data_IF_513508993189
#
_entry.id   IF_513508993189
#
_cell.length_a   1.000
_cell.length_b   1.000
_cell.length_c   1.000
_cell.angle_alpha   90.00
_cell.angle_beta   90.00
_cell.angle_gamma   90.00
#
_symmetry.space_group_name_H-M   'P 1'
#
loop_
_entity.id
_entity.type
_entity.pdbx_description
1 polymer ?
#
# COMPACT_ATOMS: atom_id res chain seq x y z
N UNK A 1 6.41 -6.92 14.37
CA UNK A 1 6.12 -7.56 12.94
C UNK A 1 7.46 -7.65 12.42
N UNK A 2 7.44 -9.30 11.84
CA UNK A 2 8.50 -9.83 11.00
C UNK A 2 8.48 -9.31 9.45
N UNK A 3 9.33 -8.94 8.83
CA UNK A 3 9.19 -8.37 7.30
C UNK A 3 9.91 -10.09 6.49
N UNK A 4 8.81 -9.62 5.02
CA UNK A 4 9.10 -10.63 4.13
C UNK A 4 10.91 -10.90 4.05
N UNK A 5 11.25 -12.31 3.33
CA UNK A 5 12.41 -12.80 3.23
C UNK A 5 12.24 -13.56 2.08
N UNK A 6 11.21 -13.99 1.48
CA UNK A 6 10.78 -14.60 -0.20
C UNK A 6 9.54 -13.93 -0.96
N UNK A 7 9.95 -14.54 -2.00
CA UNK A 7 8.66 -13.99 -2.99
C UNK A 7 7.47 -14.69 -2.62
N UNK A 8 7.85 -16.07 -2.52
CA UNK A 8 5.98 -16.44 -2.19
C UNK A 8 5.39 -15.65 -1.13
N UNK A 9 5.88 -15.40 0.16
CA UNK A 9 5.40 -14.94 0.98
C UNK A 9 5.07 -13.46 0.77
N UNK A 10 5.89 -13.18 -0.32
CA UNK A 10 4.98 -11.49 -0.89
C UNK A 10 3.83 -11.95 -1.92
N UNK A 11 3.42 -12.84 -2.42
CA UNK A 11 2.59 -13.43 -3.35
C UNK A 11 1.08 -13.93 -2.36
N UNK A 12 1.52 -14.33 -1.27
CA UNK A 12 0.20 -14.93 -0.59
C UNK A 12 -0.05 -13.27 0.34
N UNK A 13 0.87 -12.69 0.70
CA UNK A 13 0.52 -11.29 1.12
C UNK A 13 -0.62 -10.29 -0.13
N UNK A 14 -0.18 -10.23 -1.22
CA UNK A 14 -0.62 -9.20 -1.82
C UNK A 14 -2.09 -10.06 -2.23
N UNK A 15 -1.56 -11.23 -2.40
CA UNK A 15 -3.40 -12.17 -2.98
C UNK A 15 -4.30 -12.00 -1.48
N UNK A 16 -3.77 -11.76 -0.08
CA UNK A 16 -4.94 -11.21 0.85
C UNK A 16 -5.29 -9.58 0.87
N UNK A 17 -4.25 -8.97 0.49
CA UNK A 17 -4.63 -7.47 0.43
C UNK A 17 -5.65 -7.05 -0.62
N UNK A 18 -5.51 -7.69 -1.56
CA UNK A 18 -6.76 -7.98 -3.11
C UNK A 18 -8.24 -7.95 -2.83
N UNK A 19 -9.32 -6.81 -2.87
CA UNK A 19 -10.57 -7.30 -2.49
C UNK A 19 -10.94 -8.39 -3.39
N UNK A 20 -10.93 -8.04 -4.81
CA UNK A 20 -10.97 -9.23 -5.81
C UNK A 20 -11.24 -10.45 -5.45
N UNK A 21 -9.69 -11.05 -4.94
CA UNK A 21 -9.30 -12.42 -4.60
C UNK A 21 -9.62 -12.79 -2.89
N UNK A 22 -9.70 -11.31 -1.77
CA UNK A 22 -10.35 -11.68 -0.67
C UNK A 22 -11.80 -12.22 -0.51
N UNK A 23 -11.97 -13.66 -0.01
CA UNK A 23 -13.82 -13.59 -0.11
C UNK A 23 -14.69 -12.54 0.99
N UNK A 24 -13.72 -12.15 1.81
CA UNK A 24 -14.40 -11.45 3.06
C UNK A 24 -13.14 -10.36 3.12
N UNK A 25 -13.99 -9.09 2.74
CA UNK A 25 -13.23 -7.58 2.84
C UNK A 25 -12.51 -7.71 4.26
N UNK A 26 -11.00 -7.68 4.54
CA UNK A 26 -9.98 -7.08 5.61
C UNK A 26 -10.71 -6.36 6.44
N UNK A 27 -10.46 -6.24 7.48
CA UNK A 27 -11.27 -4.88 8.70
C UNK A 27 -9.60 -4.08 8.75
N UNK A 28 -9.75 -3.07 9.76
CA UNK A 28 -8.55 -2.08 9.65
C UNK A 28 -7.60 -2.66 10.49
N UNK A 29 -7.82 -3.58 11.68
CA UNK A 29 -6.98 -4.58 11.93
C UNK A 29 -6.06 -5.54 11.11
N UNK A 30 -6.56 -6.03 10.36
CA UNK A 30 -6.01 -6.93 9.64
C UNK A 30 -5.00 -6.15 8.48
N UNK A 31 -5.63 -5.06 7.70
CA UNK A 31 -5.07 -4.36 6.65
C UNK A 31 -3.65 -3.10 7.66
N UNK A 32 -3.65 -3.08 9.05
CA UNK A 32 -2.78 -2.80 9.48
C UNK A 32 -1.77 -3.59 9.68
N UNK A 33 -2.13 -5.31 9.96
CA UNK A 33 -0.84 -6.29 10.26
C UNK A 33 -0.25 -6.52 8.79
N UNK A 34 -1.18 -6.45 7.98
CA UNK A 34 -0.70 -6.47 6.63
C UNK A 34 0.60 -5.35 6.26
N UNK A 35 0.07 -4.04 6.14
CA UNK A 35 1.19 -2.94 5.61
C UNK A 35 2.27 -3.24 7.12
N UNK A 36 2.34 -3.47 8.42
CA UNK A 36 3.44 -3.36 9.04
C UNK A 36 4.08 -4.83 8.92
N UNK A 37 4.01 -5.61 7.92
CA UNK A 37 4.53 -6.70 7.21
C UNK A 37 5.31 -5.94 6.41
N UNK A 38 4.80 -5.04 5.59
CA UNK A 38 5.83 -4.59 4.14
C UNK A 38 6.54 -3.21 5.05
N UNK A 39 6.13 -2.36 5.58
CA UNK A 39 6.93 -1.85 6.99
C UNK A 39 8.23 -2.44 7.88
N UNK A 40 8.10 -3.67 8.08
CA UNK A 40 9.45 -4.42 8.19
C UNK A 40 9.60 -5.38 7.07
N UNK A 41 9.59 -5.34 5.80
CA UNK A 41 10.37 -5.36 4.78
C UNK A 41 11.53 -4.80 4.52
N UNK A 42 12.76 -5.32 4.64
CA UNK A 42 13.87 -4.50 4.36
C UNK A 42 14.50 -5.18 2.87
N UNK A 43 14.29 -6.56 2.64
CA UNK A 43 14.76 -7.74 1.37
C UNK A 43 14.33 -6.51 -0.16
N UNK A 44 14.88 -5.92 -0.57
CA UNK A 44 14.95 -5.11 -1.75
C UNK A 44 14.22 -6.00 -3.01
N UNK A 45 14.59 -7.29 -3.31
CA UNK A 45 13.60 -8.48 -4.02
C UNK A 45 12.52 -8.85 -3.83
N UNK A 46 11.78 -9.35 -2.55
CA UNK A 46 10.56 -8.40 -1.79
C UNK A 46 9.40 -7.55 -2.11
N UNK A 47 10.70 -6.18 -2.12
CA UNK A 47 9.86 -4.93 -2.16
C UNK A 47 9.34 -4.90 -3.98
N UNK A 48 10.59 -5.07 -4.56
CA UNK A 48 10.30 -5.09 -5.87
C UNK A 48 9.08 -5.96 -6.07
N UNK A 49 9.08 -7.39 -5.86
CA UNK A 49 8.35 -8.40 -6.36
C UNK A 49 6.66 -7.68 -5.95
N UNK A 50 6.78 -7.21 -4.68
CA UNK A 50 5.27 -6.41 -4.15
C UNK A 50 5.04 -5.27 -5.10
N UNK A 51 5.66 -4.43 -5.55
CA UNK A 51 5.59 -3.12 -6.60
C UNK A 51 4.92 -4.17 -7.99
N UNK A 52 5.66 -5.66 -8.40
CA UNK A 52 5.12 -6.14 -9.93
C UNK A 52 4.11 -6.79 -9.41
N UNK A 53 3.44 -7.47 -8.44
CA UNK A 53 2.26 -8.03 -7.95
C UNK A 53 1.15 -6.55 -7.57
N UNK A 54 1.42 -5.40 -8.00
CA UNK A 54 0.35 -4.43 -8.16
C UNK A 54 0.11 -4.25 -6.58
N UNK A 55 1.15 -4.59 -5.20
CA UNK A 55 0.84 -3.84 -4.09
C UNK A 55 0.63 -2.89 -3.75
N UNK A 56 1.32 -2.17 -4.35
CA UNK A 56 1.22 -0.24 -4.20
C UNK A 56 -0.50 0.62 -4.72
N UNK A 57 -0.64 -0.38 -5.77
CA UNK A 57 -2.39 0.34 -5.45
C UNK A 57 -3.52 0.03 -4.56
N UNK A 58 -3.07 -1.32 -3.99
CA UNK A 58 -3.76 -1.34 -3.05
C UNK A 58 -3.54 -0.61 -1.31
N UNK A 59 -2.25 -0.09 -1.16
CA UNK A 59 -1.94 0.83 -0.45
C UNK A 59 -2.21 1.89 -0.13
N UNK A 60 -2.52 2.72 -1.64
CA UNK A 60 -2.87 3.93 -1.84
C UNK A 60 -4.33 3.66 -2.39
N UNK A 61 -5.19 2.73 -2.07
CA UNK A 61 -6.69 2.35 -2.15
C UNK A 61 -7.03 2.80 -0.30
N UNK A 62 -6.54 1.95 0.12
CA UNK A 62 -6.52 2.16 1.83
C UNK A 62 -6.16 3.68 2.04
N UNK A 63 -5.36 4.32 1.37
CA UNK A 63 -4.62 5.71 2.07
C UNK A 63 -6.23 6.71 1.86
N UNK A 64 -6.26 6.38 0.24
CA UNK A 64 -7.66 7.19 -0.10
C UNK A 64 -9.04 6.85 0.91
N UNK A 65 -9.46 5.69 0.88
CA UNK A 65 -10.19 5.76 1.61
C UNK A 65 -10.44 5.77 3.22
N UNK A 66 -8.91 6.23 4.19
CA UNK A 66 -8.47 7.30 5.07
C UNK A 66 -9.16 8.65 5.25
N UNK A 67 -8.62 9.03 4.12
CA UNK A 67 -8.66 10.41 3.53
C UNK A 67 -10.28 10.92 3.13
N UNK A 68 -10.48 10.27 2.69
CA UNK A 68 -12.45 10.22 2.90
C UNK A 68 -13.22 10.07 3.73
N UNK A 69 -12.52 9.57 5.26
CA UNK A 69 -13.73 9.37 6.53
C UNK A 69 -14.11 7.98 5.90
N UNK A 70 -13.78 7.31 4.96
CA UNK A 70 -14.51 5.77 4.42
C UNK A 70 -14.28 4.54 5.12
N UNK A 71 -12.74 4.71 6.04
CA UNK A 71 -12.12 3.61 6.95
C UNK A 71 -12.55 3.73 8.29
N UNK A 72 -13.69 3.12 9.00
CA UNK A 72 -14.06 3.37 10.53
C UNK A 72 -15.12 2.25 10.55
N UNK A 73 -14.88 0.91 11.69
CA UNK A 73 -16.46 0.77 11.78
C UNK A 73 -17.20 1.80 12.67
N UNK A 74 -18.10 1.57 12.86
CA UNK A 74 -19.57 2.43 13.52
C UNK A 74 -18.93 2.67 15.42
N UNK A 75 -17.70 2.36 15.59
CA UNK A 75 -17.52 2.72 16.90
C UNK A 75 -17.63 4.05 17.50
N UNK A 76 -17.85 4.04 18.90
CA UNK A 76 -17.44 5.59 19.47
C UNK A 76 -16.43 6.30 18.62
N UNK A 77 -16.48 7.31 18.37
CA UNK A 77 -15.68 8.20 17.52
C UNK A 77 -14.16 9.03 18.00
N UNK A 78 -14.18 8.81 19.28
CA UNK A 78 -12.88 8.68 20.01
C UNK A 78 -11.76 7.29 19.97
N UNK A 79 -11.97 6.29 19.71
CA UNK A 79 -11.17 5.14 19.80
C UNK A 79 -11.19 4.76 18.19
N UNK A 80 -11.99 5.14 17.10
CA UNK A 80 -11.71 4.54 16.24
C UNK A 80 -10.53 5.64 15.43
N UNK A 81 -10.81 7.13 15.72
CA UNK A 81 -9.83 7.77 15.38
C UNK A 81 -8.77 7.74 15.95
N UNK A 82 -7.52 6.94 17.08
CA UNK A 82 -6.84 6.43 17.35
C UNK A 82 -6.13 5.13 16.27
N UNK A 83 -7.33 4.74 16.52
CA UNK A 83 -6.88 3.11 15.66
C UNK A 83 -6.60 3.48 14.03
N UNK A 84 -7.39 4.86 13.75
CA UNK A 84 -7.20 5.32 12.45
C UNK A 84 -5.76 5.92 12.06
N UNK A 85 -5.37 6.28 13.10
CA UNK A 85 -4.19 7.52 13.36
C UNK A 85 -2.82 6.19 13.39
N UNK A 86 -2.75 5.43 13.77
CA UNK A 86 -1.87 4.24 14.20
C UNK A 86 -2.17 3.22 12.89
N UNK A 87 -2.96 3.30 12.15
CA UNK A 87 -2.96 2.25 11.18
C UNK A 87 -2.38 3.21 10.10
N UNK A 88 -2.63 4.73 9.98
CA UNK A 88 -1.94 5.74 8.68
C UNK A 88 -0.65 5.67 9.09
N UNK A 89 -0.03 5.45 10.18
CA UNK A 89 1.45 5.84 10.69
C UNK A 89 2.09 4.39 9.93
N UNK A 90 1.36 3.32 10.16
CA UNK A 90 1.96 2.01 9.38
C UNK A 90 2.07 1.93 8.66
N UNK A 91 0.72 2.83 7.54
CA UNK A 91 0.98 2.73 6.07
C UNK A 91 1.68 3.33 5.52
N UNK A 92 1.75 4.70 5.85
CA UNK A 92 3.14 5.72 5.68
C UNK A 92 4.33 5.46 5.84
N UNK A 93 4.92 4.52 6.60
CA UNK A 93 6.39 3.64 6.52
C UNK A 93 6.29 3.07 5.31
N UNK A 94 5.31 2.09 5.74
CA UNK A 94 5.30 1.07 4.29
C UNK A 94 5.40 1.73 3.18
N UNK A 95 4.86 3.12 3.05
CA UNK A 95 4.93 3.31 2.01
C UNK A 95 6.26 4.44 1.26
N UNK A 96 7.42 4.22 2.52
CA UNK A 96 8.49 5.31 2.51
C UNK A 96 9.36 4.26 2.40
N UNK A 97 9.44 2.52 2.36
CA UNK A 97 10.20 1.81 1.75
C UNK A 97 10.62 1.63 0.46
N UNK A 98 10.09 2.73 -0.60
CA UNK A 98 10.04 2.77 -1.89
C UNK A 98 11.60 2.77 -2.36
N UNK A 99 12.04 1.40 -2.67
CA UNK A 99 13.36 1.48 -3.00
C UNK A 99 13.53 2.76 -4.14
N UNK A 100 14.49 3.79 -4.28
CA UNK A 100 14.82 4.82 -4.68
C UNK A 100 15.47 4.31 -6.43
N UNK A 101 14.52 3.37 -6.61
CA UNK A 101 15.11 3.36 -8.37
C UNK A 101 14.26 3.64 -9.21
N UNK A 102 15.02 4.67 -9.70
CA UNK A 102 14.63 5.51 -11.11
C UNK A 102 14.16 4.70 -12.27
N UNK A 103 14.44 3.38 -12.09
CA UNK A 103 14.06 2.55 -13.09
C UNK A 103 12.47 2.12 -13.06
N UNK A 104 11.96 1.84 -11.96
CA UNK A 104 10.72 1.45 -11.72
C UNK A 104 9.69 2.42 -12.25
N UNK A 105 10.47 4.13 -12.48
CA UNK A 105 9.49 4.96 -12.91
C UNK A 105 9.37 4.58 -14.47
N UNK A 106 10.31 4.48 -14.81
CA UNK A 106 10.15 3.83 -16.73
C UNK A 106 9.15 2.95 -16.79
N UNK A 107 8.37 1.83 -15.50
CA UNK A 107 7.55 1.05 -15.80
C UNK A 107 6.12 1.30 -15.70
N UNK A 108 5.84 2.76 -14.27
CA UNK A 108 4.81 3.31 -14.60
C UNK A 108 4.51 4.45 -15.57
N UNK A 109 3.42 4.12 -15.76
CA UNK A 109 2.48 4.52 -16.79
C UNK A 109 2.53 6.68 -16.92
N UNK A 110 2.99 6.80 -15.88
CA UNK A 110 3.38 8.36 -15.20
C UNK A 110 3.74 9.43 -16.55
N UNK A 111 4.88 8.32 -16.68
CA UNK A 111 5.56 9.05 -17.90
C UNK A 111 4.82 9.69 -19.45
N UNK A 112 3.73 8.85 -19.62
CA UNK A 112 3.42 9.76 -20.67
C UNK A 112 2.06 10.72 -20.24
N UNK A 113 1.42 10.53 -19.29
CA UNK A 113 0.85 11.65 -18.57
C UNK A 113 1.46 13.41 -18.60
N UNK A 114 2.81 12.86 -17.89
CA UNK A 114 4.00 14.01 -17.72
C UNK A 114 4.21 14.64 -19.13
N UNK A 115 4.39 13.29 -20.19
CA UNK A 115 4.92 14.42 -21.19
C UNK A 115 3.66 14.98 -22.16
N UNK A 116 2.38 14.65 -21.67
CA UNK A 116 1.02 15.50 -22.52
C UNK A 116 0.71 16.67 -21.35
N UNK A 117 1.19 16.48 -20.31
CA UNK A 117 1.14 18.05 -20.12
C UNK A 117 2.66 18.97 -20.37
N UNK A 118 3.82 18.47 -20.52
CA UNK A 118 4.82 19.02 -21.39
C UNK A 118 4.53 19.60 -22.57
N UNK A 119 4.17 18.88 -23.25
CA UNK A 119 3.66 19.29 -24.95
C UNK A 119 1.87 20.22 -24.95
N UNK A 120 1.71 20.62 -24.18
CA UNK A 120 0.67 21.79 -23.98
C UNK A 120 1.26 23.43 -23.54
N UNK A 121 2.47 23.47 -24.49
CA UNK A 121 2.94 25.08 -24.07
C UNK A 121 3.34 25.06 -25.72
N UNK A 122 2.62 25.84 -26.29
CA UNK A 122 2.27 27.10 -27.19
C UNK A 122 0.64 26.98 -27.44
#
# INVERSE_FOLDING_TARGET
>A
MGGLVDSEGVERLVQLMQPERAEKKIDLIGRSILAGVIAATEEYDCLGRFVQLRGLPVLDEWLQEIHKGKIGDGSSPKDSDKSVEEFLLVLLRALDKRPANLQALQMCNIGKSVNHLRSHKN
#
